data_IF_659990618001
#
_entry.id   IF_659990618001
#
_cell.length_a   1.000
_cell.length_b   1.000
_cell.length_c   1.000
_cell.angle_alpha   90.00
_cell.angle_beta   90.00
_cell.angle_gamma   90.00
#
_symmetry.space_group_name_H-M   'P 1'
#
loop_
_entity.id
_entity.type
_entity.pdbx_description
1 polymer ?
#
# COMPACT_ATOMS: atom_id res chain seq x y z
N UNK A 1 -12.72 -3.26 0.75
CA UNK A 1 -12.12 -1.84 0.35
C UNK A 1 -12.14 -0.73 0.89
N UNK A 2 -13.31 -0.27 1.89
CA UNK A 2 -13.53 0.81 2.26
C UNK A 2 -12.94 1.07 3.65
N UNK A 3 -12.07 0.22 3.76
CA UNK A 3 -11.40 0.07 5.68
C UNK A 3 -9.69 0.83 4.83
N UNK A 4 -9.40 0.15 3.54
CA UNK A 4 -7.91 0.18 2.99
C UNK A 4 -7.66 1.82 2.90
N UNK A 5 -8.37 2.39 2.71
CA UNK A 5 -7.96 4.13 2.58
C UNK A 5 -8.06 5.20 3.89
N UNK A 6 -8.67 4.48 4.31
CA UNK A 6 -8.71 5.08 6.21
C UNK A 6 -7.93 4.44 6.48
N UNK A 7 -6.76 3.36 6.95
CA UNK A 7 -5.36 3.05 7.14
C UNK A 7 -4.33 3.55 6.31
N UNK A 8 -4.52 3.74 5.19
CA UNK A 8 -3.10 5.20 4.70
C UNK A 8 -3.52 6.25 4.78
N UNK A 9 -4.41 6.72 5.28
CA UNK A 9 -4.35 7.97 6.11
C UNK A 9 -3.82 8.17 6.81
N UNK A 10 -4.61 7.28 8.35
CA UNK A 10 -3.60 7.41 9.20
C UNK A 10 -2.12 7.15 9.13
N UNK A 11 -1.68 6.30 8.32
CA UNK A 11 -0.46 5.89 7.94
C UNK A 11 0.47 7.57 7.36
N UNK A 12 -0.37 7.90 6.81
CA UNK A 12 0.03 9.31 5.88
C UNK A 12 0.48 10.42 7.17
N UNK A 13 -0.60 10.22 8.25
CA UNK A 13 -0.80 11.52 9.25
C UNK A 13 0.32 11.02 10.21
N UNK A 14 0.27 9.73 10.31
CA UNK A 14 1.76 9.41 11.48
C UNK A 14 3.12 9.13 10.88
N UNK A 15 3.53 9.33 9.91
CA UNK A 15 4.36 9.70 9.01
C UNK A 15 4.62 11.30 9.00
N UNK A 16 3.99 12.26 8.88
CA UNK A 16 4.18 13.18 9.07
C UNK A 16 3.92 14.02 10.25
N UNK A 17 3.66 13.34 11.08
CA UNK A 17 4.01 13.57 12.97
C UNK A 17 5.41 13.10 13.35
N UNK A 18 5.69 12.03 12.83
CA UNK A 18 7.46 11.52 12.73
C UNK A 18 8.41 12.56 12.80
N UNK A 19 8.40 12.92 11.39
CA UNK A 19 8.95 13.75 10.51
C UNK A 19 8.56 14.94 11.63
N UNK A 20 7.68 15.87 11.56
CA UNK A 20 7.22 17.22 12.76
C UNK A 20 8.61 16.88 14.00
N UNK A 21 8.31 15.60 14.91
CA UNK A 21 8.92 15.34 15.53
C UNK A 21 10.12 15.20 15.77
N UNK A 22 10.85 15.21 14.56
CA UNK A 22 12.64 14.93 14.26
C UNK A 22 12.83 16.49 13.90
N UNK A 23 12.13 17.02 13.39
CA UNK A 23 12.26 18.60 13.16
C UNK A 23 12.54 19.13 14.23
N UNK A 24 11.22 19.15 14.98
CA UNK A 24 11.32 19.68 16.47
C UNK A 24 12.61 19.43 17.49
N UNK A 25 13.06 18.00 17.14
CA UNK A 25 14.51 17.23 18.08
C UNK A 25 15.53 18.77 17.90
N UNK A 26 15.12 19.59 16.89
CA UNK A 26 16.67 20.56 16.16
C UNK A 26 17.76 20.08 15.80
N UNK A 27 18.46 20.86 16.15
CA UNK A 27 19.99 20.12 15.55
C UNK A 27 20.90 19.34 15.99
N UNK A 28 21.82 19.61 15.87
CA UNK A 28 23.02 18.33 16.57
C UNK A 28 23.22 19.11 17.95
N UNK A 29 23.50 18.93 19.15
CA UNK A 29 24.18 19.67 20.09
C UNK A 29 25.03 19.90 20.38
N UNK A 30 25.28 21.47 19.88
CA UNK A 30 26.77 22.36 19.84
C UNK A 30 27.44 21.90 20.96
N UNK A 31 28.37 21.82 21.71
CA UNK A 31 29.08 21.87 22.81
C UNK A 31 28.90 22.76 23.41
N UNK A 32 28.25 23.14 24.58
CA UNK A 32 28.46 24.33 25.09
C UNK A 32 30.15 24.37 25.97
N UNK A 33 30.04 25.74 25.68
CA UNK A 33 31.64 26.32 25.99
C UNK A 33 32.34 25.95 27.60
N UNK A 34 31.27 26.03 28.20
CA UNK A 34 31.50 26.11 29.40
C UNK A 34 31.04 24.79 30.53
N UNK A 35 30.38 23.90 29.58
CA UNK A 35 30.33 22.50 30.37
C UNK A 35 31.38 21.89 30.37
N UNK A 36 31.13 20.77 31.33
CA UNK A 36 32.31 19.85 30.91
C UNK A 36 32.33 18.77 30.35
N UNK A 37 33.36 18.10 29.14
CA UNK A 37 33.15 17.82 28.23
C UNK A 37 32.72 16.45 28.28
N UNK A 38 32.05 15.63 29.17
CA UNK A 38 31.94 14.50 29.37
C UNK A 38 29.98 14.76 29.77
N UNK A 39 29.91 16.20 30.48
CA UNK A 39 28.20 16.29 30.12
C UNK A 39 28.00 16.66 28.75
N UNK A 40 28.79 17.51 27.94
CA UNK A 40 28.74 17.88 26.48
C UNK A 40 28.14 16.17 25.98
N UNK A 41 29.03 15.22 25.69
CA UNK A 41 29.23 14.11 25.27
C UNK A 41 27.66 13.24 25.77
N UNK A 42 27.67 13.16 26.96
CA UNK A 42 26.26 12.22 27.78
C UNK A 42 25.23 13.28 26.68
N UNK A 43 24.69 14.79 26.57
CA UNK A 43 23.79 15.05 26.03
C UNK A 43 23.97 14.70 24.72
N UNK A 44 25.02 15.13 23.75
CA UNK A 44 24.77 14.70 22.51
C UNK A 44 24.26 13.34 22.51
N UNK A 45 24.61 11.87 22.86
CA UNK A 45 24.47 10.99 22.76
C UNK A 45 22.99 10.90 23.06
N UNK A 46 22.12 11.25 24.21
CA UNK A 46 21.35 11.19 24.48
C UNK A 46 20.30 11.88 23.48
N UNK A 47 20.75 12.84 22.59
CA UNK A 47 20.28 13.44 21.42
C UNK A 47 20.39 12.55 20.31
N UNK A 48 21.12 11.99 19.78
CA UNK A 48 21.68 10.92 18.98
C UNK A 48 20.88 9.84 19.06
N UNK A 49 20.36 8.88 20.72
CA UNK A 49 19.39 7.88 20.73
C UNK A 49 18.30 8.50 19.98
N UNK A 50 17.75 9.60 20.72
CA UNK A 50 16.14 10.04 20.43
C UNK A 50 16.26 10.11 19.05
N UNK A 51 17.34 10.73 18.00
CA UNK A 51 17.05 11.24 17.07
C UNK A 51 16.66 9.58 16.10
N UNK A 52 17.67 8.57 16.58
CA UNK A 52 17.72 7.13 16.02
C UNK A 52 16.31 6.66 16.34
N UNK A 53 15.85 6.79 17.18
CA UNK A 53 14.91 5.73 17.59
C UNK A 53 13.58 6.58 16.69
N UNK A 54 13.46 7.68 16.79
CA UNK A 54 12.61 8.03 15.49
C UNK A 54 12.88 8.05 14.23
N UNK A 55 13.67 8.04 13.92
CA UNK A 55 13.99 7.51 12.78
C UNK A 55 13.30 6.33 12.27
N UNK A 56 14.14 5.22 13.16
CA UNK A 56 13.85 3.70 13.11
C UNK A 56 12.12 3.65 13.16
N UNK A 57 11.47 4.20 14.19
CA UNK A 57 9.89 4.50 13.92
C UNK A 57 9.52 5.28 12.83
N UNK A 58 10.33 5.86 11.76
CA UNK A 58 9.43 6.76 10.50
C UNK A 58 9.89 5.62 9.81
N UNK A 59 10.84 5.26 9.55
CA UNK A 59 11.66 4.01 8.75
C UNK A 59 10.36 2.58 8.79
N UNK A 60 10.23 2.32 9.91
CA UNK A 60 8.67 1.29 10.26
C UNK A 60 7.25 1.73 9.61
N UNK A 61 6.79 3.32 9.74
CA UNK A 61 6.05 3.57 9.20
C UNK A 61 5.97 3.79 7.82
N UNK A 62 6.74 3.87 7.15
CA UNK A 62 6.87 3.99 5.70
C UNK A 62 7.01 2.37 4.86
N UNK A 63 7.54 1.26 5.62
CA UNK A 63 7.62 -0.12 5.33
C UNK A 63 6.15 -0.38 4.86
N UNK A 64 5.42 0.04 6.46
CA UNK A 64 4.16 -0.52 6.64
C UNK A 64 2.95 0.22 5.01
N UNK A 65 3.46 1.93 5.15
CA UNK A 65 2.88 2.49 4.18
C UNK A 65 2.63 2.09 2.92
N UNK A 66 4.25 1.57 2.39
CA UNK A 66 4.35 0.74 1.20
C UNK A 66 3.80 -0.60 1.14
N UNK A 67 3.69 -1.27 2.00
CA UNK A 67 3.34 -2.55 1.87
C UNK A 67 1.45 -2.40 1.63
N UNK A 68 1.32 -1.24 2.66
CA UNK A 68 -0.46 -1.16 2.08
C UNK A 68 -0.88 -0.88 0.78
N UNK A 69 0.31 0.14 0.09
CA UNK A 69 0.47 0.15 -1.50
C UNK A 69 0.30 -0.40 -2.35
N UNK A 70 1.46 -1.55 -2.06
CA UNK A 70 1.42 -2.86 -2.58
C UNK A 70 0.35 -3.92 -2.55
N UNK A 71 -0.54 -3.93 -1.26
CA UNK A 71 -1.52 -4.60 -1.20
C UNK A 71 -3.07 -4.14 -2.33
N UNK A 72 -2.94 -2.68 -2.21
CA UNK A 72 -4.03 -2.37 -3.05
C UNK A 72 -3.92 -2.07 -4.24
N UNK A 73 -2.37 -2.40 -5.08
CA UNK A 73 -2.07 -2.53 -6.25
C UNK A 73 -2.61 -4.05 -6.56
N UNK A 74 -2.27 -4.91 -5.60
CA UNK A 74 -2.50 -6.19 -6.15
C UNK A 74 -4.07 -6.44 -6.16
N UNK A 75 -4.61 -6.19 -5.34
CA UNK A 75 -6.18 -5.94 -5.27
C UNK A 75 -6.33 -5.75 -6.65
N UNK A 76 -6.38 -4.68 -6.73
CA UNK A 76 -6.78 -3.53 -8.55
C UNK A 76 -6.29 -4.43 -9.73
N UNK A 77 -5.50 -5.58 -9.31
CA UNK A 77 -5.03 -6.37 -10.75
C UNK A 77 -5.89 -7.44 -10.70
N UNK A 78 -6.51 -8.05 -9.07
CA UNK A 78 -6.94 -9.05 -9.13
C UNK A 78 -8.79 -8.77 -9.65
N UNK A 79 -8.93 -7.43 -9.66
CA UNK A 79 -10.41 -6.81 -9.85
C UNK A 79 -10.32 -6.86 -11.27
N UNK A 80 -9.05 -6.33 -11.90
CA UNK A 80 -8.91 -6.10 -13.09
C UNK A 80 -9.12 -7.55 -14.23
N UNK A 81 -8.73 -8.57 -13.49
CA UNK A 81 -8.55 -9.94 -13.70
C UNK A 81 -9.85 -10.29 -14.00
N UNK A 82 -10.79 -10.42 -13.39
CA UNK A 82 -11.79 -10.72 -12.62
C UNK A 82 -12.69 -10.17 -13.85
N UNK A 83 -13.13 -8.52 -13.94
CA UNK A 83 -13.53 -8.03 -14.77
C UNK A 83 -13.49 -8.51 -16.12
N UNK A 84 -12.09 -8.74 -16.39
CA UNK A 84 -11.79 -9.17 -18.39
C UNK A 84 -12.58 -10.57 -18.28
N UNK A 85 -12.67 -11.38 -17.40
CA UNK A 85 -12.99 -12.84 -17.14
C UNK A 85 -14.47 -12.86 -17.72
N UNK A 86 -15.14 -11.63 -16.61
CA UNK A 86 -16.79 -11.41 -16.82
C UNK A 86 -17.36 -11.29 -17.91
N UNK A 87 -16.70 -10.13 -18.55
CA UNK A 87 -16.45 -9.89 -19.80
C UNK A 87 -16.50 -11.04 -21.14
N UNK A 88 -15.20 -11.66 -20.70
CA UNK A 88 -14.84 -12.72 -21.73
C UNK A 88 -16.53 -14.03 -21.54
N UNK A 89 -16.71 -14.06 -20.17
CA UNK A 89 -17.89 -15.33 -20.22
C UNK A 89 -19.17 -14.15 -21.16
N UNK A 90 -19.53 -13.09 -20.68
CA UNK A 90 -20.32 -12.76 -21.31
C UNK A 90 -20.59 -13.06 -22.64
N UNK A 91 -19.52 -12.31 -23.14
CA UNK A 91 -19.16 -12.56 -24.63
C UNK A 91 -19.63 -13.30 -25.52
N UNK A 92 -19.04 -14.98 -24.79
CA UNK A 92 -19.51 -16.46 -25.16
C UNK A 92 -21.01 -16.57 -24.92
N UNK A 93 -21.71 -16.59 -23.40
CA UNK A 93 -22.88 -16.19 -23.59
C UNK A 93 -23.94 -15.88 -24.92
N UNK A 94 -23.63 -14.71 -24.81
CA UNK A 94 -23.91 -13.81 -26.52
C UNK A 94 -23.61 -14.23 -28.15
N UNK A 95 -22.76 -15.27 -27.59
CA UNK A 95 -22.43 -15.59 -28.83
C UNK A 95 -22.72 -17.38 -29.26
N UNK A 96 -23.14 -18.11 -28.11
CA UNK A 96 -23.97 -19.29 -27.94
C UNK A 96 -25.25 -18.85 -28.08
N UNK A 97 -25.89 -17.59 -27.75
CA UNK A 97 -27.88 -17.34 -28.01
C UNK A 97 -27.68 -17.14 -29.27
N UNK A 98 -26.62 -16.42 -30.21
CA UNK A 98 -27.11 -16.06 -31.03
C UNK A 98 -27.16 -16.88 -32.52
N UNK A 99 -26.41 -18.27 -32.33
CA UNK A 99 -26.41 -19.34 -33.23
C UNK A 99 -27.09 -19.73 -33.39
N UNK A 100 -27.74 -20.12 -34.93
CA UNK A 100 -28.82 -20.51 -35.46
C UNK A 100 -29.13 -22.16 -34.91
N UNK A 101 -29.77 -22.77 -34.30
CA UNK A 101 -30.21 -24.25 -34.23
C UNK A 101 -30.29 -24.79 -35.28
N UNK A 102 -29.16 -25.64 -35.94
CA UNK A 102 -29.18 -26.53 -36.85
C UNK A 102 -30.26 -27.48 -36.94
N UNK A 103 -31.45 -26.76 -37.56
CA UNK A 103 -32.78 -27.99 -37.42
C UNK A 103 -32.18 -29.12 -38.51
N UNK A 104 -32.33 -30.75 -37.29
CA UNK A 104 -31.92 -31.58 -37.86
C UNK A 104 -32.72 -31.97 -38.77
N UNK A 105 -32.34 -31.86 -40.48
CA UNK A 105 -33.41 -32.64 -41.42
C UNK A 105 -33.68 -34.21 -40.95
N UNK A 106 -34.87 -34.53 -40.89
CA UNK A 106 -35.44 -35.62 -40.18
C UNK A 106 -35.38 -36.17 -41.84
N UNK A 107 -34.78 -36.85 -42.22
CA UNK A 107 -34.67 -37.79 -43.39
C UNK A 107 -35.95 -39.23 -43.12
N UNK A 108 -36.99 -38.71 -44.13
CA UNK A 108 -37.83 -39.35 -43.98
C UNK A 108 -37.27 -40.67 -45.32
N UNK A 109 -37.09 -41.71 -44.63
CA UNK A 109 -37.16 -42.96 -45.53
C UNK A 109 -38.72 -43.67 -45.61
N UNK A 110 -39.07 -43.11 -46.77
CA UNK A 110 -39.75 -43.71 -47.54
C UNK A 110 -39.56 -45.21 -48.35
N UNK A 111 -40.39 -46.22 -48.54
CA UNK A 111 -40.42 -47.01 -49.29
C UNK A 111 -39.46 -48.21 -48.89
#
# INVERSE_FOLDING_TARGET
>A
MLGLGNNLNELKIRIQKLQQEIVELGEPNIPIVNMIDSTNLIRQNEYLEKLHIKQVDLIAAYAEYAKHLEHIVSSLFSIQAELKNLVKEEISIIESETKPKKSRKTSKKST
#
